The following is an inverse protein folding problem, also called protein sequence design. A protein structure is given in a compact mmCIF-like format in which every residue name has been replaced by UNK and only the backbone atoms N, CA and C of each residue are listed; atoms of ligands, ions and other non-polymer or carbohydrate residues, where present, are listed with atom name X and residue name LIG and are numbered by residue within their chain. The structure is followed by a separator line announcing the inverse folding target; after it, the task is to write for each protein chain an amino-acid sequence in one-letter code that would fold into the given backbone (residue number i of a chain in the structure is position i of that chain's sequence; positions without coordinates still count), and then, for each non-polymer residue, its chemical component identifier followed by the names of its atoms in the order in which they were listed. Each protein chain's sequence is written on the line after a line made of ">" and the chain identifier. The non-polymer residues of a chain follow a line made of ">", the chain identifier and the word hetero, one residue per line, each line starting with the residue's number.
data_IF_853574571741
#
_entry.id   IF_853574571741
#
_cell.length_a   1.000
_cell.length_b   1.000
_cell.length_c   1.000
_cell.angle_alpha   90.00
_cell.angle_beta   90.00
_cell.angle_gamma   90.00
#
_symmetry.space_group_name_H-M   'P 1'
#
loop_
_entity.id
_entity.type
_entity.pdbx_description
1 polymer ?
#
# COMPACT_ATOMS: atom_id res chain seq x y z
N UNK A 1 24.57 14.66 -21.16
CA UNK A 1 24.08 13.66 -20.59
C UNK A 1 22.97 13.72 -19.46
N UNK A 2 22.05 13.86 -20.23
CA UNK A 2 20.72 14.30 -19.38
C UNK A 2 20.35 12.24 -18.82
N UNK A 3 20.19 12.64 -16.94
CA UNK A 3 20.34 11.34 -15.94
C UNK A 3 18.31 11.66 -16.65
N UNK A 4 18.32 10.37 -17.01
CA UNK A 4 17.03 9.61 -17.27
C UNK A 4 16.74 9.57 -15.99
N UNK A 5 15.35 10.14 -15.49
CA UNK A 5 14.88 10.56 -14.17
C UNK A 5 13.76 9.00 -14.52
N UNK A 6 14.13 8.06 -13.54
CA UNK A 6 13.03 6.79 -13.87
C UNK A 6 11.98 7.05 -13.39
N UNK A 7 10.78 6.62 -14.27
CA UNK A 7 9.39 7.07 -13.82
C UNK A 7 9.15 6.31 -12.58
N UNK A 8 9.32 6.87 -11.23
CA UNK A 8 9.08 6.26 -9.99
C UNK A 8 7.21 5.92 -9.74
N UNK A 9 6.88 5.17 -9.34
CA UNK A 9 5.38 4.89 -8.97
C UNK A 9 5.22 3.97 -7.72
N UNK A 10 4.28 4.37 -6.62
CA UNK A 10 4.65 3.39 -5.44
C UNK A 10 2.58 2.83 -5.49
N UNK A 11 2.73 1.89 -5.26
CA UNK A 11 1.46 1.13 -5.17
C UNK A 11 1.40 0.50 -3.59
N UNK A 12 -0.02 0.40 -3.07
CA UNK A 12 -0.30 0.43 -1.57
C UNK A 12 -1.00 -0.78 -2.17
N UNK A 13 -1.14 -2.07 -0.83
CA UNK A 13 -1.85 -2.94 -0.89
C UNK A 13 -2.15 -3.12 0.47
N UNK A 14 -3.04 -3.73 0.80
CA UNK A 14 -3.61 -4.40 2.15
C UNK A 14 -3.43 -5.62 2.45
N UNK A 15 -2.55 -6.33 3.51
CA UNK A 15 -2.79 -8.02 3.66
C UNK A 15 -3.04 -8.46 4.78
N UNK A 16 -3.81 -9.04 4.94
CA UNK A 16 -3.86 -9.99 6.68
C UNK A 16 -2.75 -10.49 6.69
N UNK A 17 -1.95 -10.31 7.63
CA UNK A 17 -0.79 -10.95 8.39
C UNK A 17 -1.30 -11.88 9.19
N UNK A 18 -2.34 -11.29 10.06
CA UNK A 18 -2.64 -12.82 11.25
C UNK A 18 -4.26 -12.10 11.64
N UNK A 19 -5.33 -13.21 12.14
CA UNK A 19 -6.73 -12.56 12.45
C UNK A 19 -6.86 -10.89 13.29
N UNK A 20 -7.27 -9.99 12.71
CA UNK A 20 -7.68 -9.22 13.28
C UNK A 20 -5.68 -7.45 13.05
N UNK A 21 -5.08 -8.40 12.31
CA UNK A 21 -3.56 -7.47 12.04
C UNK A 21 -3.33 -7.56 10.68
N UNK A 22 -2.76 -6.49 10.00
CA UNK A 22 -2.51 -6.04 8.51
C UNK A 22 -1.60 -5.36 8.43
N UNK A 23 -0.84 -6.23 7.53
CA UNK A 23 0.56 -5.63 6.94
C UNK A 23 0.15 -4.54 6.00
N UNK A 24 0.71 -3.83 5.82
CA UNK A 24 0.48 -2.53 4.81
C UNK A 24 1.92 -2.40 3.74
N UNK A 25 1.76 -2.88 2.87
CA UNK A 25 3.03 -3.61 1.89
C UNK A 25 2.94 -2.41 0.88
N UNK A 26 4.25 -1.69 0.80
CA UNK A 26 4.15 -0.91 -0.25
C UNK A 26 5.38 -1.71 -1.62
N UNK A 27 4.63 -1.47 -2.70
CA UNK A 27 5.26 -1.59 -3.94
C UNK A 27 6.07 -0.26 -4.60
N UNK A 28 7.00 -0.55 -5.21
CA UNK A 28 7.98 0.43 -5.93
C UNK A 28 7.86 -0.24 -7.07
N UNK A 29 7.90 0.62 -8.51
CA UNK A 29 7.54 0.57 -9.66
C UNK A 29 8.56 1.31 -10.04
N UNK A 30 9.07 1.33 -11.16
CA UNK A 30 10.32 1.83 -11.69
C UNK A 30 10.37 1.71 -13.43
N UNK A 31 10.09 2.52 -14.08
CA UNK A 31 9.52 2.48 -15.30
C UNK A 31 8.59 1.80 -16.14
N UNK A 32 6.98 1.39 -14.95
CA UNK A 32 5.97 0.58 -15.26
C UNK A 32 6.67 -0.75 -14.93
N UNK A 33 8.04 -1.41 -14.56
CA UNK A 33 8.03 -2.79 -14.00
C UNK A 33 8.42 -2.57 -12.86
N UNK A 34 7.84 -4.06 -11.56
CA UNK A 34 8.02 -3.91 -10.37
C UNK A 34 9.22 -4.25 -9.92
N UNK A 35 9.62 -3.61 -9.12
CA UNK A 35 10.96 -3.43 -8.77
C UNK A 35 11.34 -3.85 -7.32
N UNK A 36 10.45 -3.55 -6.35
CA UNK A 36 10.69 -4.28 -4.80
C UNK A 36 9.01 -4.35 -3.92
N UNK A 37 8.72 -5.11 -3.17
CA UNK A 37 8.29 -5.01 -1.72
C UNK A 37 8.65 -4.46 -0.77
N UNK A 38 7.58 -4.02 -0.15
CA UNK A 38 8.23 -4.17 1.08
C UNK A 38 7.08 -4.00 2.32
N UNK A 39 7.28 -4.65 3.79
CA UNK A 39 6.26 -4.56 4.51
C UNK A 39 6.48 -2.89 5.24
N UNK A 40 5.75 -1.58 5.43
CA UNK A 40 5.88 -0.60 5.80
C UNK A 40 5.55 -0.31 7.14
N UNK A 41 4.56 -0.98 7.81
CA UNK A 41 3.68 -1.23 8.92
C UNK A 41 2.77 -2.62 9.28
N UNK A 42 2.39 -3.03 10.40
CA UNK A 42 1.52 -4.34 10.60
C UNK A 42 0.83 -3.37 11.62
N UNK A 43 -0.29 -3.08 11.45
CA UNK A 43 -1.30 -2.81 12.21
C UNK A 43 -2.45 -3.52 13.00
N UNK A 44 -3.50 -2.98 13.50
CA UNK A 44 -4.85 -3.78 14.30
C UNK A 44 -6.04 -3.30 13.03
N UNK A 45 -6.73 -4.36 12.59
CA UNK A 45 -7.59 -4.40 11.55
C UNK A 45 -8.75 -2.45 11.82
N UNK A 46 -9.30 -2.20 12.74
CA UNK A 46 -9.86 -1.08 13.08
C UNK A 46 -9.10 0.33 12.49
N UNK A 47 -7.76 0.37 12.24
CA UNK A 47 -6.81 1.78 12.31
C UNK A 47 -6.25 0.99 10.87
N UNK A 48 -6.35 -0.22 10.20
CA UNK A 48 -5.11 -0.05 8.93
C UNK A 48 -5.87 0.51 7.56
N UNK A 49 -7.25 0.99 7.71
CA UNK A 49 -7.79 2.17 6.53
C UNK A 49 -7.17 3.01 6.61
N UNK A 50 -7.21 3.77 8.06
CA UNK A 50 -6.95 5.08 8.14
C UNK A 50 -5.00 5.50 8.19
N UNK A 51 -4.34 4.44 8.71
CA UNK A 51 -2.80 4.17 8.47
C UNK A 51 -2.13 3.82 6.70
N UNK A 52 -3.42 3.50 6.49
CA UNK A 52 -2.96 3.35 4.89
C UNK A 52 -3.21 4.91 4.07
N UNK A 53 -4.60 5.12 4.26
CA UNK A 53 -4.65 6.37 3.49
C UNK A 53 -3.64 7.70 3.80
N UNK A 54 -3.07 7.75 5.31
CA UNK A 54 -2.01 8.60 5.90
C UNK A 54 -0.63 8.52 4.84
N UNK A 55 -0.07 6.87 4.93
CA UNK A 55 0.51 6.66 3.95
C UNK A 55 0.58 6.95 2.28
N UNK A 56 -0.20 6.79 1.93
CA UNK A 56 -0.40 6.94 0.76
C UNK A 56 -0.57 8.72 0.41
N UNK A 57 -1.39 9.72 1.44
CA UNK A 57 -1.30 10.59 1.29
C UNK A 57 0.07 11.20 1.65
N UNK A 58 0.69 11.01 2.35
CA UNK A 58 2.21 11.43 2.70
C UNK A 58 3.15 11.09 1.32
N UNK A 59 3.08 10.07 0.52
CA UNK A 59 3.66 10.45 -0.82
C UNK A 59 3.45 11.24 -1.48
N UNK A 60 1.84 11.22 -1.92
CA UNK A 60 1.46 12.16 -3.01
C UNK A 60 2.03 13.58 -2.25
N UNK A 61 1.63 14.26 -0.95
CA UNK A 61 2.75 15.10 -0.65
C UNK A 61 4.32 15.61 -0.99
N UNK A 62 4.43 14.74 -0.71
CA UNK A 62 6.29 14.21 -1.63
C UNK A 62 6.38 14.37 -3.21
N UNK A 63 5.51 14.49 -3.74
CA UNK A 63 4.72 14.68 -4.91
C UNK A 63 5.26 13.70 -5.75
N UNK A 64 5.11 12.18 -4.76
CA UNK A 64 5.55 10.81 -5.73
C UNK A 64 4.05 10.36 -6.17
N UNK A 65 4.38 9.40 -7.46
CA UNK A 65 2.70 8.67 -7.63
C UNK A 65 3.04 7.52 -6.68
N UNK A 66 1.65 7.76 -6.21
CA UNK A 66 0.89 6.82 -5.39
C UNK A 66 -0.41 6.45 -5.49
N UNK A 67 -0.35 5.23 -5.50
CA UNK A 67 -1.89 3.93 -5.68
C UNK A 67 -2.11 3.34 -4.40
N UNK A 68 -3.61 3.07 -4.57
CA UNK A 68 -4.12 1.51 -3.63
C UNK A 68 -5.02 0.89 -4.47
N UNK A 69 -3.76 -0.22 -4.64
CA UNK A 69 -4.08 -1.30 -5.95
C UNK A 69 -4.81 -2.85 -5.39
N UNK A 70 -4.95 -2.76 -4.01
CA UNK A 70 -5.65 -3.75 -3.40
C UNK A 70 -6.42 -3.02 -2.01
N UNK A 71 -8.00 -2.87 -2.12
CA UNK A 71 -8.34 -3.14 -0.75
C UNK A 71 -9.33 -4.31 -0.45
N UNK A 72 -8.02 -5.32 0.08
CA UNK A 72 -8.66 -6.67 0.36
C UNK A 72 -9.09 -7.37 -0.90
N UNK A 73 -7.87 -8.47 -1.23
CA UNK A 73 -8.45 -9.51 -2.34
C UNK A 73 -9.27 -10.75 -1.52
N UNK A 74 -9.82 -10.62 -0.01
CA UNK A 74 -11.22 -11.20 0.97
C UNK A 74 -11.71 -10.28 1.61
N UNK A 75 -12.94 -10.03 1.00
CA UNK A 75 -14.40 -9.71 1.35
C UNK A 75 -14.22 -10.28 3.24
N UNK A 76 -13.93 -8.83 3.41
CA UNK A 76 -13.96 -8.72 5.30
C UNK A 76 -15.11 -8.40 5.74
N UNK A 77 -16.21 -7.99 5.06
CA UNK A 77 -17.54 -7.40 5.60
C UNK A 77 -18.34 -8.47 5.61
N UNK A 78 -18.23 -9.95 4.62
CA UNK A 78 -18.77 -11.38 5.11
C UNK A 78 -18.34 -12.09 6.50
N UNK A 79 -16.84 -11.54 6.74
CA UNK A 79 -16.63 -12.40 8.25
C UNK A 79 -17.13 -11.31 9.59
N UNK A 80 -17.52 -9.95 9.64
CA UNK A 80 -17.94 -9.24 10.08
C UNK A 80 -19.35 -9.17 10.56
N UNK A 81 -20.51 -10.02 9.73
CA UNK A 81 -21.74 -9.94 9.94
C UNK A 81 -22.17 -11.40 10.23
N UNK A 82 -21.08 -12.41 10.58
CA UNK A 82 -21.43 -13.49 10.95
C UNK A 82 -21.26 -13.94 12.57
#
# INVERSE_FOLDING_TARGET
>A
MRSRVDRIRFDFKLHEASPGSFAILLHLFADGRFASETVIATVTGSTAVEILAIAVRFLLDKGHQAHVSDLYEADPVSRLAA
#
